data_IF_307540483412
#
_entry.id   IF_307540483412
#
_cell.length_a   1.000
_cell.length_b   1.000
_cell.length_c   1.000
_cell.angle_alpha   90.00
_cell.angle_beta   90.00
_cell.angle_gamma   90.00
#
_symmetry.space_group_name_H-M   'P 1'
#
loop_
_entity.id
_entity.type
_entity.pdbx_description
1 polymer ?
#
# COMPACT_ATOMS: atom_id res chain seq x y z
N UNK A 1 4.19 16.98 5.33
CA UNK A 1 3.15 17.12 4.49
C UNK A 1 1.89 16.56 6.02
N UNK A 2 1.08 17.01 5.12
CA UNK A 2 -0.58 17.04 6.05
C UNK A 2 -2.06 16.60 5.35
N UNK A 3 -2.64 16.01 5.93
CA UNK A 3 -3.88 14.83 5.47
C UNK A 3 -4.73 15.39 6.56
N UNK A 4 -5.75 15.81 6.16
CA UNK A 4 -7.24 16.18 7.24
C UNK A 4 -6.78 16.98 8.50
N UNK A 5 -5.20 18.16 8.62
CA UNK A 5 -4.77 18.06 9.40
C UNK A 5 -3.42 17.84 10.35
N UNK A 6 -3.50 16.25 10.63
CA UNK A 6 -2.33 15.30 10.85
C UNK A 6 -1.22 15.24 9.85
N UNK A 7 0.05 14.85 10.25
CA UNK A 7 1.21 14.58 9.87
C UNK A 7 1.22 13.21 9.23
N UNK A 8 1.33 13.35 8.29
CA UNK A 8 1.35 11.91 7.16
C UNK A 8 2.66 11.66 6.45
N UNK A 9 3.74 12.37 7.06
CA UNK A 9 5.14 12.56 6.23
C UNK A 9 5.65 10.87 7.33
N UNK A 10 5.95 10.10 6.35
CA UNK A 10 6.52 8.98 6.57
C UNK A 10 7.86 9.06 7.50
N UNK A 11 8.57 9.62 7.52
CA UNK A 11 9.71 10.32 8.16
C UNK A 11 10.07 10.46 9.94
N UNK A 12 7.95 10.87 9.73
CA UNK A 12 7.70 11.52 11.16
C UNK A 12 7.02 10.15 11.95
N UNK A 13 6.31 10.21 13.20
CA UNK A 13 5.05 9.61 14.00
C UNK A 13 4.12 10.41 12.99
N UNK A 14 2.93 9.85 12.66
CA UNK A 14 1.94 9.76 12.88
C UNK A 14 0.86 10.25 13.62
N UNK A 15 0.21 11.57 14.08
CA UNK A 15 0.00 12.25 15.01
C UNK A 15 -2.21 12.56 15.19
N UNK A 16 -2.31 11.28 14.29
CA UNK A 16 -3.65 11.22 14.29
C UNK A 16 -4.78 10.48 14.55
N UNK A 17 -6.06 9.89 14.59
CA UNK A 17 -6.70 9.11 14.70
C UNK A 17 -5.92 7.00 14.89
N UNK A 18 -6.07 6.50 15.22
CA UNK A 18 -5.45 5.07 15.88
C UNK A 18 -6.68 4.38 14.51
N UNK A 19 -5.82 3.56 13.94
CA UNK A 19 -6.56 2.74 12.76
C UNK A 19 -5.21 1.47 12.42
N UNK A 20 -5.57 0.91 11.74
CA UNK A 20 -4.82 -0.76 11.02
C UNK A 20 -4.22 -0.20 9.77
N UNK A 21 -2.92 0.06 9.58
CA UNK A 21 -2.93 -0.16 7.55
C UNK A 21 -2.33 -1.34 7.16
N UNK A 22 -2.37 -1.79 5.89
CA UNK A 22 -1.53 -2.64 5.36
C UNK A 22 -0.57 -2.73 4.72
N UNK A 23 0.56 -3.21 5.62
CA UNK A 23 1.92 -2.70 5.10
C UNK A 23 2.33 -3.76 4.15
N UNK A 24 2.24 -3.74 2.52
CA UNK A 24 2.86 -4.35 1.83
C UNK A 24 4.25 -4.73 2.16
N UNK A 25 5.34 -4.39 2.55
CA UNK A 25 6.46 -4.54 2.79
C UNK A 25 6.52 -6.45 3.95
N UNK A 26 5.71 -6.16 5.21
CA UNK A 26 5.37 -6.90 5.59
C UNK A 26 4.37 -8.16 5.60
N UNK A 27 3.41 -8.03 4.46
CA UNK A 27 2.59 -8.67 4.01
C UNK A 27 1.71 -8.74 5.36
N UNK A 28 1.02 -7.49 6.27
CA UNK A 28 0.61 -7.77 7.50
C UNK A 28 0.07 -6.47 7.80
N UNK A 29 -1.17 -6.60 8.40
CA UNK A 29 -1.63 -4.94 9.29
C UNK A 29 -1.46 -4.43 10.32
N UNK A 30 -0.85 -3.42 10.12
CA UNK A 30 -0.01 -2.92 11.94
C UNK A 30 -0.80 -1.66 12.09
N UNK A 31 -0.46 -1.10 13.20
CA UNK A 31 -0.93 0.11 13.53
C UNK A 31 -0.46 1.44 12.65
N UNK A 32 -1.20 2.43 12.33
CA UNK A 32 -0.71 3.25 11.95
C UNK A 32 -0.20 4.47 12.21
N UNK A 33 0.91 3.76 13.40
CA UNK A 33 1.39 4.98 13.93
C UNK A 33 3.28 4.53 14.31
N UNK A 34 3.51 3.33 13.53
CA UNK A 34 4.45 2.72 13.43
C UNK A 34 5.33 3.69 12.06
N UNK A 35 6.65 3.21 12.28
CA UNK A 35 7.56 4.11 12.12
C UNK A 35 7.70 3.10 10.50
N UNK A 36 7.51 4.28 9.34
CA UNK A 36 6.85 3.99 7.98
C UNK A 36 7.90 4.49 7.26
N UNK A 37 9.35 4.39 7.74
CA UNK A 37 10.56 4.58 6.78
C UNK A 37 11.11 3.40 5.94
N UNK A 38 10.32 2.06 6.40
CA UNK A 38 9.87 0.84 5.38
C UNK A 38 9.84 1.14 3.96
N UNK A 39 8.47 1.97 3.65
CA UNK A 39 7.68 2.47 2.58
C UNK A 39 8.21 4.03 1.47
N UNK A 40 9.26 4.25 2.67
CA UNK A 40 10.04 5.58 1.86
C UNK A 40 11.28 4.24 1.19
N UNK A 41 11.37 3.55 1.69
CA UNK A 41 12.79 2.59 0.61
C UNK A 41 12.10 1.39 0.07
N UNK A 42 10.90 1.18 -0.07
CA UNK A 42 10.43 0.21 -1.11
C UNK A 42 10.00 0.64 -2.52
N UNK A 43 10.11 -0.60 -3.25
CA UNK A 43 9.65 0.50 -4.90
C UNK A 43 8.46 0.87 -5.41
N UNK A 44 7.24 0.16 -4.29
CA UNK A 44 5.99 0.55 -3.88
C UNK A 44 5.99 1.56 -3.21
N UNK A 45 6.73 2.45 -2.44
CA UNK A 45 6.36 3.17 -1.07
C UNK A 45 5.38 4.77 -1.89
N UNK A 46 5.52 4.96 -2.83
CA UNK A 46 4.12 6.02 -3.56
C UNK A 46 3.11 5.36 -3.52
N UNK A 47 2.69 4.11 -3.47
CA UNK A 47 1.52 3.25 -3.34
C UNK A 47 0.92 3.00 -2.04
N UNK A 48 2.03 2.92 -1.34
CA UNK A 48 1.93 2.49 0.10
C UNK A 48 1.51 4.14 0.94
N UNK A 49 2.16 5.30 0.79
CA UNK A 49 2.13 6.76 0.68
C UNK A 49 0.44 7.69 0.66
N UNK A 50 0.51 6.79 -0.89
CA UNK A 50 -0.84 7.46 -1.18
C UNK A 50 -2.16 6.36 -0.18
N UNK A 51 -2.08 5.36 -0.15
CA UNK A 51 -3.07 4.14 0.20
C UNK A 51 -3.07 4.75 1.98
N UNK A 52 -2.16 5.34 2.44
CA UNK A 52 -2.19 5.72 3.85
C UNK A 52 -2.89 7.25 4.18
N UNK A 53 -2.53 7.71 2.79
CA UNK A 53 -3.37 9.54 2.70
C UNK A 53 -4.49 8.96 3.00
N UNK A 54 -5.35 7.62 2.41
CA UNK A 54 -6.63 7.91 2.05
C UNK A 54 -7.29 7.22 3.41
N UNK A 55 -6.55 6.36 3.93
CA UNK A 55 -6.83 5.64 5.11
C UNK A 55 -7.08 6.87 6.39
N UNK A 56 -6.16 7.70 6.62
CA UNK A 56 -6.33 8.87 7.20
C UNK A 56 -7.61 9.96 6.57
N UNK A 57 -7.44 10.10 5.26
CA UNK A 57 -8.92 10.71 5.49
C UNK A 57 -10.19 10.18 5.30
N UNK A 58 -10.22 8.86 5.31
CA UNK A 58 -11.73 7.85 5.73
C UNK A 58 -11.85 8.09 7.49
N UNK A 59 -10.90 7.51 8.47
CA UNK A 59 -11.19 7.80 9.78
C UNK A 59 -11.48 9.05 10.20
N UNK A 60 -10.43 10.11 9.71
CA UNK A 60 -10.27 11.37 9.96
C UNK A 60 -12.16 11.79 9.72
N UNK A 61 -12.55 11.15 8.52
CA UNK A 61 -14.13 11.18 8.20
C UNK A 61 -15.54 10.72 8.81
N UNK A 62 -14.78 9.35 9.78
CA UNK A 62 -15.50 8.67 10.38
C UNK A 62 -16.09 7.45 9.65
N UNK A 63 -15.49 7.36 8.73
CA UNK A 63 -15.85 6.09 7.98
C UNK A 63 -14.62 4.92 8.06
N UNK A 64 -14.76 3.98 7.91
CA UNK A 64 -14.23 2.61 7.79
C UNK A 64 -12.65 2.89 6.89
N UNK A 65 -11.49 2.87 7.61
CA UNK A 65 -10.28 3.20 6.79
C UNK A 65 -9.66 1.93 5.97
N UNK A 66 -10.30 1.05 5.90
CA UNK A 66 -10.47 -0.33 4.82
C UNK A 66 -10.10 -0.01 3.78
N UNK A 67 -9.18 0.08 3.04
CA UNK A 67 -9.20 0.19 1.53
C UNK A 67 -9.97 -0.88 0.89
N UNK A 68 -10.25 -1.91 0.69
CA UNK A 68 -10.78 -3.12 0.37
C UNK A 68 -11.80 -3.83 0.94
N UNK A 69 -12.31 -3.64 2.10
CA UNK A 69 -13.48 -4.00 3.00
C UNK A 69 -14.81 -2.90 2.55
N UNK A 70 -15.37 -3.57 2.06
CA UNK A 70 -17.08 -2.78 1.38
C UNK A 70 -16.49 -2.38 0.08
N UNK A 71 -15.52 -2.69 -0.69
CA UNK A 71 -15.31 -2.37 -2.21
C UNK A 71 -15.55 -3.37 -2.74
N UNK A 72 -16.24 -3.33 -3.53
CA UNK A 72 -16.76 -4.08 -4.89
C UNK A 72 -16.05 -3.84 -6.02
N UNK A 73 -14.64 -4.07 -6.40
CA UNK A 73 -13.61 -4.40 -7.32
C UNK A 73 -14.54 -4.66 -8.94
N UNK A 74 -14.69 -4.12 -9.73
CA UNK A 74 -14.79 -4.96 -11.70
C UNK A 74 -14.01 -5.92 -11.12
N UNK A 75 -14.32 -7.36 -11.60
CA UNK A 75 -13.30 -8.57 -11.79
C UNK A 75 -11.77 -8.24 -12.51
N UNK A 76 -12.10 -7.65 -13.61
CA UNK A 76 -10.81 -7.07 -14.14
C UNK A 76 -9.86 -5.91 -13.94
N UNK A 77 -10.14 -5.25 -12.82
CA UNK A 77 -9.40 -4.40 -11.78
C UNK A 77 -8.58 -5.09 -10.67
N UNK A 78 -8.44 -6.35 -10.31
CA UNK A 78 -7.99 -7.27 -9.38
C UNK A 78 -7.47 -8.10 -10.37
N UNK A 79 -7.07 -8.29 -11.97
CA UNK A 79 -6.35 -8.73 -12.84
C UNK A 79 -4.51 -8.98 -12.59
N UNK A 80 -3.95 -9.23 -12.84
CA UNK A 80 -2.40 -9.27 -13.26
C UNK A 80 -2.03 -7.84 -13.60
N UNK A 81 -2.84 -8.04 -15.16
CA UNK A 81 -2.66 -6.68 -15.87
C UNK A 81 -3.45 -5.23 -15.44
N UNK A 82 -4.23 -5.64 -15.02
CA UNK A 82 -4.68 -4.19 -14.13
C UNK A 82 -4.19 -3.69 -12.87
N UNK A 83 -3.48 -4.82 -11.98
CA UNK A 83 -2.65 -4.36 -10.81
C UNK A 83 -1.42 -3.59 -11.54
N UNK A 84 -0.83 -4.00 -12.36
CA UNK A 84 0.26 -3.77 -13.34
C UNK A 84 0.07 -2.08 -13.83
N UNK A 85 -1.18 -1.95 -14.34
CA UNK A 85 -1.45 -1.10 -15.36
C UNK A 85 -1.27 0.35 -13.86
N UNK A 86 -0.51 1.20 -14.65
CA UNK A 86 -0.23 2.48 -13.70
C UNK A 86 1.35 2.61 -13.66
N UNK A 87 1.95 1.32 -13.01
CA UNK A 87 2.97 0.82 -12.73
C UNK A 87 4.15 1.18 -13.51
N UNK A 88 5.56 2.07 -12.98
CA UNK A 88 6.32 2.13 -14.03
C UNK A 88 7.03 0.67 -14.32
N UNK A 89 8.06 0.66 -15.24
CA UNK A 89 8.83 -0.83 -15.73
C UNK A 89 9.37 -1.27 -14.39
N UNK A 90 10.28 -0.51 -13.46
CA UNK A 90 10.89 -0.90 -12.42
C UNK A 90 9.77 -1.35 -11.28
N UNK A 91 8.72 -1.02 -11.01
CA UNK A 91 7.86 -1.36 -9.70
C UNK A 91 6.99 -2.31 -10.38
N UNK A 92 6.89 -2.15 -11.53
CA UNK A 92 6.39 -4.02 -12.49
C UNK A 92 7.22 -4.84 -11.53
N UNK A 93 8.49 -4.73 -12.09
CA UNK A 93 9.46 -6.00 -11.98
C UNK A 93 9.39 -6.01 -10.56
N UNK A 94 9.43 -5.42 -9.92
CA UNK A 94 9.56 -5.45 -8.30
C UNK A 94 7.98 -6.16 -7.84
N UNK A 95 6.95 -5.75 -8.34
CA UNK A 95 5.53 -6.40 -8.19
C UNK A 95 5.64 -8.03 -8.71
N UNK A 96 6.23 -8.43 -10.17
CA UNK A 96 6.14 -9.20 -10.14
C UNK A 96 6.86 -10.15 -9.73
N UNK A 97 8.25 -10.11 -9.04
CA UNK A 97 9.16 -10.79 -8.48
C UNK A 97 9.01 -11.04 -7.03
N UNK A 98 7.83 -9.72 -6.87
CA UNK A 98 8.11 -10.18 -5.15
C UNK A 98 6.33 -10.51 -4.59
N UNK A 99 5.40 -10.60 -5.01
CA UNK A 99 3.65 -10.34 -4.76
C UNK A 99 3.04 -11.23 -5.62
N UNK A 100 3.48 -11.15 -6.94
CA UNK A 100 2.71 -12.49 -7.85
C UNK A 100 3.45 -14.04 -7.61
N UNK A 101 4.44 -14.17 -7.32
CA UNK A 101 5.63 -15.04 -6.75
C UNK A 101 5.32 -16.03 -8.39
N UNK A 102 6.12 -14.93 -9.52
CA UNK A 102 6.19 -15.86 -10.76
C UNK A 102 7.55 -16.64 -9.77
N UNK A 103 7.61 -17.91 -9.48
CA UNK A 103 8.77 -19.18 -9.48
C UNK A 103 9.03 -19.05 -10.58
N UNK A 104 10.17 -18.44 -10.83
CA UNK A 104 10.96 -18.51 -11.98
C UNK A 104 11.22 -20.50 -11.95
N UNK A 105 9.74 -20.55 -12.80
CA UNK A 105 9.90 -22.56 -13.97
C UNK A 105 11.00 -21.88 -14.89
N UNK A 106 12.18 -21.72 -14.68
CA UNK A 106 13.28 -21.29 -15.34
C UNK A 106 14.68 -22.66 -14.70
N UNK A 107 14.37 -23.37 -14.13
CA UNK A 107 15.32 -24.84 -14.16
C UNK A 107 14.64 -26.19 -14.51
N UNK A 108 14.89 -26.27 -15.99
CA UNK A 108 15.11 -27.86 -16.71
C UNK A 108 14.71 -27.68 -17.41
N UNK A 109 15.81 -27.22 -18.32
CA UNK A 109 16.45 -28.05 -19.59
C UNK A 109 15.81 -28.67 -21.10
#
# INVERSE_FOLDING_TARGET
MKVSGFNVDPRRRYDGPEFMEYCISEKAYLPADRDRTPCITCPLGQLCEAGFHEQVRLVTSGQNPSLTECKVFPDEALSRDGLLSGLSSEQRAFVLRHVFDVEEESRNE
#
